data_IF_605759292102
#
_entry.id   IF_605759292102
#
_cell.length_a   1.000
_cell.length_b   1.000
_cell.length_c   1.000
_cell.angle_alpha   90.00
_cell.angle_beta   90.00
_cell.angle_gamma   90.00
#
_symmetry.space_group_name_H-M   'P 1'
#
loop_
_entity.id
_entity.type
_entity.pdbx_description
1 polymer ?
#
# COMPACT_ATOMS: atom_id res chain seq x y z
N UNK A 1 4.18 -13.92 13.16
CA UNK A 1 3.22 -12.89 12.00
C UNK A 1 4.29 -12.11 11.65
N UNK A 2 4.45 -11.66 10.31
CA UNK A 2 5.21 -10.94 10.08
C UNK A 2 4.00 -9.63 8.98
N UNK A 3 4.46 -9.16 9.27
CA UNK A 3 3.63 -7.11 8.44
C UNK A 3 4.20 -7.53 7.36
N UNK A 4 4.06 -7.02 6.21
CA UNK A 4 4.81 -6.86 4.51
C UNK A 4 4.03 -5.14 4.75
N UNK A 5 5.46 -4.42 4.49
CA UNK A 5 5.16 -2.73 4.19
C UNK A 5 5.56 -2.57 2.92
N UNK A 6 5.00 -2.77 2.12
CA UNK A 6 5.01 -2.03 0.33
C UNK A 6 4.67 -0.91 0.51
N UNK A 7 6.23 -0.14 -0.08
CA UNK A 7 6.20 1.30 0.10
C UNK A 7 7.34 1.95 1.58
N UNK A 8 7.75 0.93 2.49
CA UNK A 8 8.29 1.21 3.31
C UNK A 8 9.27 2.34 3.60
N UNK A 9 10.19 2.22 2.51
CA UNK A 9 11.18 3.21 2.82
C UNK A 9 10.82 4.83 2.72
N UNK A 10 9.14 4.66 1.69
CA UNK A 10 8.30 6.18 1.82
C UNK A 10 8.26 6.88 3.67
N UNK A 11 8.16 8.17 2.80
CA UNK A 11 7.64 8.97 4.16
C UNK A 11 6.39 8.38 5.69
N UNK A 12 5.14 8.20 4.99
CA UNK A 12 4.08 7.43 5.54
C UNK A 12 4.73 5.41 5.97
N UNK A 13 5.24 5.28 5.00
CA UNK A 13 5.76 3.95 4.81
C UNK A 13 6.87 4.15 6.18
N UNK A 14 7.54 4.28 6.14
CA UNK A 14 8.73 4.74 7.12
C UNK A 14 8.48 4.74 8.62
N UNK A 15 7.39 5.96 8.84
CA UNK A 15 6.99 6.10 10.46
C UNK A 15 6.22 5.15 10.77
N UNK A 16 4.83 4.26 10.08
CA UNK A 16 4.31 2.85 10.14
C UNK A 16 5.52 1.77 10.66
N UNK A 17 6.26 1.23 9.78
CA UNK A 17 7.42 0.53 10.48
C UNK A 17 7.97 0.55 11.80
N UNK A 18 8.47 2.12 11.88
CA UNK A 18 8.48 2.26 13.50
C UNK A 18 7.32 2.33 14.54
N UNK A 19 6.26 2.51 14.51
CA UNK A 19 5.27 1.81 15.35
C UNK A 19 5.10 0.77 15.03
N UNK A 20 5.20 -0.41 13.95
CA UNK A 20 4.54 -1.41 14.04
C UNK A 20 6.08 -2.27 14.75
N UNK A 21 7.37 -2.09 14.58
CA UNK A 21 8.80 -2.55 15.04
C UNK A 21 8.29 -2.08 16.82
N UNK A 22 7.96 -0.80 17.37
CA UNK A 22 8.29 -0.38 18.41
C UNK A 22 6.68 -1.44 19.21
N UNK A 23 5.82 -2.04 19.02
CA UNK A 23 4.29 -2.39 18.89
C UNK A 23 4.71 -3.72 19.30
N UNK A 24 6.39 -4.50 18.59
CA UNK A 24 6.76 -5.28 18.63
C UNK A 24 6.39 -6.55 17.53
N UNK A 25 5.52 -5.88 16.17
CA UNK A 25 5.79 -7.37 15.32
C UNK A 25 7.08 -7.29 14.06
N UNK A 26 6.96 -8.49 13.99
CA UNK A 26 8.03 -8.40 12.94
C UNK A 26 7.83 -7.64 11.57
N UNK A 27 8.60 -7.25 11.23
CA UNK A 27 8.32 -6.27 9.65
C UNK A 27 9.22 -6.70 8.41
N UNK A 28 8.42 -6.54 7.17
CA UNK A 28 9.16 -7.06 6.12
C UNK A 28 8.73 -5.61 5.25
N UNK A 29 10.17 -5.38 4.88
CA UNK A 29 9.77 -4.25 4.20
C UNK A 29 10.23 -4.25 2.69
N UNK A 30 9.43 -3.53 1.40
CA UNK A 30 9.44 -3.91 0.48
C UNK A 30 9.56 -2.32 -0.28
N UNK A 31 10.13 -2.05 -1.03
CA UNK A 31 10.81 -0.69 -2.01
C UNK A 31 11.02 -0.73 -2.78
N UNK A 32 10.87 0.26 -3.65
CA UNK A 32 11.98 0.32 -5.46
C UNK A 32 12.55 1.44 -5.21
N UNK A 33 12.94 2.47 -4.25
CA UNK A 33 13.41 3.44 -4.26
C UNK A 33 13.29 4.05 -5.48
N UNK A 34 12.06 4.09 -6.04
CA UNK A 34 11.60 5.48 -7.08
C UNK A 34 11.52 6.83 -6.38
N UNK A 35 11.04 6.90 -5.16
CA UNK A 35 10.55 8.73 -4.78
C UNK A 35 11.21 7.90 -3.03
N UNK A 36 11.46 7.25 -2.91
CA UNK A 36 12.43 7.03 -1.47
C UNK A 36 14.38 7.07 -1.44
N UNK A 37 15.04 7.27 -0.53
CA UNK A 37 16.48 6.34 -0.45
C UNK A 37 16.56 5.54 0.99
N UNK A 38 17.63 5.08 0.25
CA UNK A 38 17.77 3.82 1.01
C UNK A 38 18.38 4.21 2.92
N UNK A 39 18.82 5.26 3.45
CA UNK A 39 19.19 6.13 4.23
C UNK A 39 17.77 6.10 5.49
N UNK A 40 16.75 6.00 4.82
CA UNK A 40 15.64 5.94 5.36
C UNK A 40 15.61 4.80 6.49
N UNK A 41 16.02 3.55 6.11
CA UNK A 41 16.18 2.43 6.48
C UNK A 41 16.77 2.14 8.23
N UNK A 42 18.18 2.59 7.51
CA UNK A 42 18.79 3.04 8.25
C UNK A 42 18.55 3.95 9.68
N UNK A 43 17.90 4.83 9.39
CA UNK A 43 17.50 5.50 10.41
C UNK A 43 16.29 4.86 11.61
N UNK A 44 15.19 4.05 10.89
CA UNK A 44 14.02 3.39 10.69
C UNK A 44 15.05 2.28 12.01
N UNK A 45 15.98 1.74 11.99
CA UNK A 45 16.96 0.74 12.90
C UNK A 45 17.95 1.31 13.67
N UNK A 46 17.84 2.70 13.65
CA UNK A 46 18.34 3.77 14.32
C UNK A 46 17.54 4.02 15.31
N UNK A 47 16.34 4.43 15.55
CA UNK A 47 14.96 5.05 16.22
C UNK A 47 14.36 3.50 16.98
N UNK A 48 14.22 2.71 16.57
CA UNK A 48 13.86 1.46 16.82
C UNK A 48 14.76 0.47 17.51
N UNK A 49 16.26 0.72 17.19
CA UNK A 49 16.70 -0.27 17.73
C UNK A 49 16.91 -1.88 17.04
N UNK A 50 16.05 -2.12 16.70
CA UNK A 50 15.42 -3.24 15.83
C UNK A 50 15.81 -3.35 14.56
N UNK A 51 15.64 -4.65 13.93
CA UNK A 51 16.25 -5.01 12.24
C UNK A 51 14.90 -5.15 11.88
N UNK A 52 14.89 -5.63 10.55
CA UNK A 52 14.18 -5.93 9.78
C UNK A 52 14.26 -6.42 8.50
N UNK A 53 13.89 -7.47 7.67
CA UNK A 53 13.74 -8.06 6.60
C UNK A 53 13.55 -6.65 5.20
N UNK A 54 14.45 -6.60 4.20
CA UNK A 54 13.85 -5.43 3.59
C UNK A 54 14.01 -5.97 1.81
N UNK A 55 13.13 -5.60 0.70
CA UNK A 55 13.54 -5.89 -0.11
C UNK A 55 13.36 -5.17 -1.23
N UNK A 56 14.31 -4.69 -2.18
CA UNK A 56 14.66 -4.29 -3.22
C UNK A 56 13.52 -4.63 -4.19
N UNK A 57 12.27 -4.23 -4.51
CA UNK A 57 11.21 -5.05 -4.66
C UNK A 57 10.22 -4.10 -5.43
N UNK A 58 9.76 -4.44 -7.03
CA UNK A 58 8.82 -3.41 -7.36
C UNK A 58 7.77 -4.45 -7.43
N UNK A 59 6.55 -3.86 -6.31
CA UNK A 59 5.08 -4.35 -6.28
C UNK A 59 4.72 -4.72 -8.01
N UNK A 60 4.71 -4.17 -8.92
CA UNK A 60 3.71 -4.48 -10.18
C UNK A 60 4.45 -5.56 -10.94
N UNK A 61 5.55 -5.85 -10.09
CA UNK A 61 6.22 -7.18 -10.54
C UNK A 61 6.05 -8.88 -9.81
N UNK A 62 5.16 -9.47 -10.68
CA UNK A 62 4.48 -10.66 -10.21
C UNK A 62 5.81 -11.46 -9.52
N UNK A 63 7.10 -11.54 -9.83
CA UNK A 63 8.12 -12.45 -9.60
C UNK A 63 8.59 -11.72 -8.32
N UNK A 64 8.45 -10.56 -8.10
CA UNK A 64 9.22 -9.87 -7.19
C UNK A 64 8.39 -9.97 -5.70
N UNK A 65 7.11 -9.66 -6.25
CA UNK A 65 6.10 -10.03 -4.84
C UNK A 65 6.16 -11.20 -4.48
N UNK A 66 6.26 -12.62 -5.16
CA UNK A 66 6.12 -13.87 -5.11
C UNK A 66 7.51 -14.48 -4.27
N UNK A 67 8.57 -13.72 -4.59
CA UNK A 67 9.70 -13.97 -3.82
C UNK A 67 9.92 -14.02 -2.74
N UNK A 68 9.09 -12.45 -2.43
CA UNK A 68 8.86 -11.83 -0.70
C UNK A 68 8.32 -13.10 0.08
N UNK A 69 6.84 -13.43 -0.67
CA UNK A 69 6.38 -14.07 0.15
C UNK A 69 6.75 -15.60 0.55
N UNK A 70 7.46 -16.36 -0.73
CA UNK A 70 8.12 -17.56 -0.24
C UNK A 70 9.06 -17.75 0.82
N UNK A 71 9.81 -16.31 0.71
CA UNK A 71 10.97 -16.15 1.41
C UNK A 71 10.40 -16.08 2.90
N UNK A 72 9.58 -15.38 3.16
CA UNK A 72 8.88 -15.06 4.61
C UNK A 72 7.81 -15.43 4.11
N UNK A 73 7.42 -16.97 4.75
CA UNK A 73 5.92 -17.49 4.62
C UNK A 73 4.92 -17.20 5.61
N UNK A 74 5.85 -16.37 6.65
CA UNK A 74 5.14 -16.07 8.02
C UNK A 74 4.50 -14.68 7.80
N UNK A 75 4.45 -13.94 6.65
CA UNK A 75 3.74 -12.72 5.97
C UNK A 75 1.83 -13.05 6.55
N UNK A 76 1.55 -12.74 7.28
CA UNK A 76 0.13 -12.47 7.78
C UNK A 76 -0.59 -11.56 7.10
N UNK A 77 0.17 -10.15 7.20
CA UNK A 77 -0.59 -8.71 6.84
C UNK A 77 0.16 -8.24 5.88
N UNK A 78 -0.67 -7.72 4.99
CA UNK A 78 -0.04 -6.68 4.12
C UNK A 78 -0.59 -4.95 4.06
N UNK A 79 0.17 -4.35 4.12
CA UNK A 79 0.58 -2.44 4.51
C UNK A 79 0.58 -1.97 3.22
N UNK A 80 -0.01 -1.38 2.24
CA UNK A 80 0.02 -1.04 1.00
C UNK A 80 0.57 0.33 0.94
N UNK A 81 1.25 1.18 0.96
CA UNK A 81 2.11 2.43 0.86
C UNK A 81 2.12 3.06 -0.18
N UNK A 82 3.16 2.00 -1.75
CA UNK A 82 3.46 1.77 -2.81
C UNK A 82 2.59 2.21 -3.81
N UNK A 83 2.86 3.29 -4.39
CA UNK A 83 1.84 4.29 -5.10
C UNK A 83 2.63 5.68 -5.44
N UNK A 84 2.22 6.15 -6.95
CA UNK A 84 2.46 7.10 -7.04
C UNK A 84 2.02 7.87 -6.75
N UNK A 85 2.01 9.50 -6.17
CA UNK A 85 1.24 9.81 -5.65
C UNK A 85 1.11 11.67 -5.72
N UNK A 86 1.91 12.00 -6.63
CA UNK A 86 1.91 13.30 -7.13
C UNK A 86 0.57 13.75 -8.33
N UNK A 87 -0.28 14.51 -7.60
CA UNK A 87 -1.54 15.17 -8.12
C UNK A 87 -1.21 15.70 -9.30
N UNK A 88 -0.49 16.57 -8.92
CA UNK A 88 -0.25 17.00 -10.69
C UNK A 88 0.88 16.30 -11.90
N UNK A 89 1.61 15.64 -11.21
CA UNK A 89 2.32 14.44 -12.06
C UNK A 89 1.09 14.21 -13.47
N UNK A 90 0.53 13.30 -11.97
CA UNK A 90 -0.90 12.51 -12.75
C UNK A 90 -1.44 12.79 -13.60
N UNK A 91 -1.72 13.92 -13.19
CA UNK A 91 -2.38 14.49 -14.95
C UNK A 91 -1.53 14.77 -16.24
N UNK A 92 -0.42 14.74 -16.25
CA UNK A 92 0.50 15.05 -17.04
C UNK A 92 0.68 13.47 -17.78
N UNK A 93 0.69 12.52 -16.41
CA UNK A 93 0.68 10.96 -17.03
C UNK A 93 0.36 9.79 -16.40
N UNK A 94 -1.06 10.20 -16.81
CA UNK A 94 -1.74 9.25 -16.19
C UNK A 94 -1.98 7.72 -17.00
N UNK A 95 -1.01 7.65 -17.33
CA UNK A 95 -1.14 5.93 -18.05
C UNK A 95 -0.28 5.23 -16.94
N UNK A 96 0.73 6.23 -16.90
CA UNK A 96 1.66 5.60 -15.83
C UNK A 96 0.94 5.67 -14.62
N UNK A 97 0.28 6.27 -14.27
CA UNK A 97 -0.09 6.36 -12.84
C UNK A 97 -1.05 4.86 -12.68
N UNK A 98 -2.22 5.39 -13.91
CA UNK A 98 -2.47 3.72 -13.60
C UNK A 98 -1.91 2.55 -13.75
N UNK A 99 -1.14 2.60 -14.42
CA UNK A 99 -0.82 1.43 -14.68
C UNK A 99 -0.33 0.98 -13.50
N UNK A 100 0.81 2.04 -12.73
CA UNK A 100 1.82 1.40 -11.43
C UNK A 100 0.86 1.80 -10.65
N UNK A 101 -0.32 2.03 -10.07
CA UNK A 101 -0.90 2.34 -8.97
C UNK A 101 -2.39 1.38 -8.85
N UNK A 102 -2.78 0.47 -9.87
CA UNK A 102 -3.48 -0.37 -10.26
C UNK A 102 -2.90 -1.71 -10.05
N UNK A 103 -1.46 -2.26 -10.97
CA UNK A 103 -1.04 -3.33 -11.14
C UNK A 103 -0.42 -3.67 -9.44
N UNK A 104 0.41 -2.40 -9.11
CA UNK A 104 0.88 -2.95 -7.64
C UNK A 104 -0.32 -3.49 -6.59
N UNK A 105 -1.52 -3.38 -6.60
CA UNK A 105 -2.50 -4.05 -5.75
C UNK A 105 -2.85 -5.47 -6.05
N UNK A 106 -3.36 -4.91 -7.51
CA UNK A 106 -3.62 -5.99 -8.09
C UNK A 106 -2.58 -7.53 -7.73
N UNK A 107 -1.38 -7.34 -7.78
CA UNK A 107 -0.06 -8.37 -8.04
C UNK A 107 0.05 -8.85 -6.67
N UNK A 108 -0.40 -7.74 -5.62
CA UNK A 108 -0.07 -8.20 -4.08
C UNK A 108 -1.59 -9.29 -3.95
N UNK A 109 -2.67 -8.84 -4.48
CA UNK A 109 -3.96 -9.61 -3.99
C UNK A 109 -3.58 -10.69 -4.36
N UNK A 110 -2.96 -10.76 -5.83
CA UNK A 110 -2.98 -12.36 -6.59
C UNK A 110 -1.71 -13.02 -6.06
N UNK A 111 -1.20 -12.73 -5.34
CA UNK A 111 0.14 -13.23 -4.43
C UNK A 111 -0.13 -13.84 -2.89
N UNK A 112 -0.90 -12.92 -2.35
CA UNK A 112 -1.58 -13.21 -1.08
C UNK A 112 -2.71 -14.29 -1.17
N UNK A 113 -3.45 -14.05 -2.37
CA UNK A 113 -4.29 -15.75 -1.94
C UNK A 113 -3.66 -16.43 -2.20
N UNK A 114 -2.92 -16.70 -3.19
CA UNK A 114 -1.74 -17.99 -3.09
C UNK A 114 -0.96 -18.66 -1.70
N UNK A 115 -0.43 -17.83 -1.12
CA UNK A 115 0.22 -18.00 0.12
C UNK A 115 -0.94 -17.65 1.13
N UNK A 116 -2.31 -17.85 1.33
CA UNK A 116 -3.24 -17.80 2.49
C UNK A 116 -2.85 -16.54 3.05
N UNK A 117 -2.61 -15.01 3.06
CA UNK A 117 -2.50 -14.19 3.63
C UNK A 117 -3.65 -13.27 3.30
N UNK A 118 -4.59 -13.07 4.07
CA UNK A 118 -5.94 -12.43 3.94
C UNK A 118 -6.17 -10.88 4.87
N UNK A 119 -5.28 -10.54 5.55
CA UNK A 119 -5.20 -9.22 5.64
C UNK A 119 -4.72 -8.22 5.21
N UNK A 120 -5.57 -6.94 4.53
CA UNK A 120 -4.72 -6.04 3.38
C UNK A 120 -5.42 -4.81 4.16
N UNK A 121 -3.92 -3.94 4.57
CA UNK A 121 -4.41 -2.68 4.56
C UNK A 121 -4.02 -1.72 3.70
N UNK A 122 -5.20 -0.90 3.20
CA UNK A 122 -4.81 0.12 1.79
C UNK A 122 -4.83 1.61 2.24
N UNK A 123 -3.75 2.09 1.99
CA UNK A 123 -3.57 3.86 2.02
C UNK A 123 -4.11 3.98 0.94
N UNK A 124 -5.35 4.86 1.24
CA UNK A 124 -6.19 5.00 0.23
C UNK A 124 -5.86 6.63 0.69
N UNK A 125 -6.40 8.04 -0.21
CA UNK A 125 -6.53 9.04 0.16
C UNK A 125 -8.29 9.48 -0.09
N UNK A 126 -8.42 11.09 1.00
CA UNK A 126 -8.97 12.02 1.11
C UNK A 126 -9.88 12.20 -0.77
N UNK A 127 -8.97 12.31 -1.42
CA UNK A 127 -9.11 12.49 -3.03
C UNK A 127 -9.78 11.88 -3.72
N UNK A 128 -10.31 10.78 -2.74
CA UNK A 128 -11.47 9.87 -3.61
C UNK A 128 -12.65 9.98 -3.75
N UNK A 129 -12.84 11.60 -2.77
CA UNK A 129 -14.19 12.23 -2.30
C UNK A 129 -14.16 13.46 -3.77
N UNK A 130 -13.52 13.70 -4.32
CA UNK A 130 -13.34 14.37 -5.10
C UNK A 130 -13.64 15.75 -5.12
N UNK A 131 -14.44 17.15 -5.05
CA UNK A 131 -15.18 18.19 -4.62
C UNK A 131 -16.32 18.09 -3.68
N UNK A 132 -15.80 17.94 -2.49
CA UNK A 132 -16.82 17.34 -1.32
C UNK A 132 -17.88 18.29 -0.89
N UNK A 133 -19.23 18.20 -0.55
CA UNK A 133 -20.34 19.25 -0.65
C UNK A 133 -20.27 20.23 0.57
N UNK A 134 -19.38 19.86 1.78
CA UNK A 134 -19.13 20.42 2.85
C UNK A 134 -17.59 19.67 3.42
N UNK A 135 -17.38 20.54 4.74
CA UNK A 135 -16.06 19.77 5.21
C UNK A 135 -16.44 19.93 6.79
N UNK A 136 -16.36 19.17 7.89
CA UNK A 136 -15.14 18.15 7.82
C UNK A 136 -15.81 17.10 7.20
N UNK A 137 -15.08 16.49 6.07
CA UNK A 137 -15.44 15.10 5.52
C UNK A 137 -15.48 13.73 6.19
N UNK A 138 -16.47 12.81 5.85
CA UNK A 138 -17.03 12.03 6.70
C UNK A 138 -17.21 10.56 5.54
N UNK A 139 -16.91 9.48 6.50
CA UNK A 139 -16.73 8.15 5.72
C UNK A 139 -17.78 8.24 4.69
N UNK A 140 -19.16 8.66 5.13
CA UNK A 140 -20.45 8.79 4.09
C UNK A 140 -20.46 9.29 3.03
N UNK A 141 -19.22 10.51 2.54
CA UNK A 141 -19.38 10.71 1.60
C UNK A 141 -19.28 10.10 0.51
N UNK A 142 -19.71 10.40 -0.75
CA UNK A 142 -19.77 9.60 -1.73
C UNK A 142 -18.49 9.56 -2.25
N UNK A 143 -17.67 8.71 -3.13
CA UNK A 143 -16.69 8.06 -3.55
C UNK A 143 -16.81 8.05 -5.04
N UNK A 144 -16.03 8.38 -6.02
CA UNK A 144 -15.30 8.29 -7.35
C UNK A 144 -15.86 9.64 -8.25
N UNK A 145 -16.58 10.64 -7.70
CA UNK A 145 -16.54 11.83 -8.32
C UNK A 145 -14.98 12.39 -8.34
N UNK A 146 -13.80 12.00 -8.80
CA UNK A 146 -12.44 12.76 -8.37
C UNK A 146 -12.08 13.35 -9.34
N UNK A 147 -10.92 14.55 -9.09
CA UNK A 147 -10.76 15.60 -9.69
C UNK A 147 -9.68 15.17 -10.23
N UNK A 148 -8.93 14.29 -10.42
CA UNK A 148 -7.30 13.92 -11.01
C UNK A 148 -7.19 12.65 -10.95
N UNK A 149 -6.39 12.17 -11.96
CA UNK A 149 -5.98 10.48 -12.14
C UNK A 149 -5.84 9.44 -10.69
N UNK A 150 -4.55 10.75 -10.12
CA UNK A 150 -3.94 10.00 -9.26
C UNK A 150 -5.86 9.40 -7.93
N UNK A 151 -6.29 10.54 -7.64
CA UNK A 151 -7.49 10.28 -6.78
C UNK A 151 -8.32 8.88 -7.89
N UNK A 152 -8.51 9.16 -8.81
CA UNK A 152 -9.17 8.43 -9.74
C UNK A 152 -8.61 6.25 -9.60
N UNK A 153 -7.08 6.84 -9.23
CA UNK A 153 -6.61 5.29 -9.49
C UNK A 153 -6.52 5.21 -7.58
N UNK A 154 -6.86 5.73 -6.48
CA UNK A 154 -7.37 4.99 -5.27
C UNK A 154 -8.61 5.15 -5.30
N UNK A 155 -9.74 5.58 -5.85
CA UNK A 155 -11.02 4.95 -5.45
C UNK A 155 -11.82 3.78 -6.93
N UNK A 156 -10.16 3.45 -7.75
CA UNK A 156 -10.78 2.26 -8.59
C UNK A 156 -9.96 1.12 -7.54
N UNK A 157 -8.69 1.41 -6.75
CA UNK A 157 -8.71 0.65 -5.97
C UNK A 157 -9.68 0.19 -5.05
N UNK A 158 -9.83 1.03 -4.35
CA UNK A 158 -11.42 0.72 -3.50
C UNK A 158 -12.08 0.17 -3.41
N UNK A 159 -12.73 -0.14 -4.79
CA UNK A 159 -13.91 -0.60 -6.12
C UNK A 159 -13.56 -2.24 -5.85
N UNK A 160 -11.84 -2.40 -6.42
CA UNK A 160 -11.77 -3.42 -6.67
C UNK A 160 -11.18 -4.35 -5.52
N UNK A 161 -10.81 -3.99 -4.03
CA UNK A 161 -10.71 -4.67 -2.96
C UNK A 161 -12.41 -4.96 -2.60
N UNK A 162 -13.22 -4.16 -2.64
CA UNK A 162 -14.96 -4.40 -2.14
C UNK A 162 -15.20 -5.87 -2.80
N UNK A 163 -14.58 -5.76 -4.71
CA UNK A 163 -15.33 -6.46 -5.48
C UNK A 163 -14.58 -7.95 -4.79
N UNK A 164 -13.28 -7.53 -4.69
CA UNK A 164 -12.63 -9.11 -4.25
C UNK A 164 -12.97 -9.92 -2.54
N UNK A 165 -13.27 -8.22 -1.99
CA UNK A 165 -13.98 -8.92 -0.55
C UNK A 165 -15.09 -9.79 -0.57
N UNK A 166 -15.89 -9.04 -1.49
CA UNK A 166 -17.19 -10.16 -1.61
C UNK A 166 -16.85 -11.43 -2.56
N UNK A 167 -15.68 -11.75 -3.12
CA UNK A 167 -16.05 -12.65 -3.87
C UNK A 167 -15.12 -14.02 -3.22
N UNK A 168 -14.16 -13.53 -2.06
CA UNK A 168 -13.55 -13.92 -1.04
C UNK A 168 -13.61 -13.68 -0.06
N UNK A 169 -14.71 -14.08 1.66
CA UNK A 169 -14.94 -14.12 2.49
C UNK A 169 -13.93 -13.97 3.28
N UNK A 170 -12.61 -14.39 3.26
CA UNK A 170 -11.78 -14.97 3.94
C UNK A 170 -10.95 -13.63 4.19
N UNK A 171 -10.89 -13.00 3.10
CA UNK A 171 -9.97 -11.41 2.62
C UNK A 171 -10.82 -10.06 3.79
N UNK A 172 -9.79 -9.81 4.24
CA UNK A 172 -10.05 -9.09 5.33
C UNK A 172 -9.29 -7.57 4.92
N UNK A 173 -10.15 -6.26 4.56
CA UNK A 173 -9.32 -4.96 4.16
C UNK A 173 -9.94 -3.91 5.09
N UNK A 174 -8.81 -3.23 5.54
CA UNK A 174 -8.99 -1.87 5.62
C UNK A 174 -8.87 -1.07 4.97
N UNK A 175 -9.28 -0.03 4.93
CA UNK A 175 -9.79 1.37 3.57
C UNK A 175 -9.08 2.88 4.69
N UNK A 176 -7.93 3.17 4.39
CA UNK A 176 -7.29 4.44 5.07
C UNK A 176 -7.62 5.73 4.45
N UNK A 177 -8.18 6.72 4.37
CA UNK A 177 -8.46 7.67 3.55
C UNK A 177 -8.13 9.14 4.17
N UNK A 178 -6.97 9.35 4.29
CA UNK A 178 -5.90 10.69 4.75
C UNK A 178 -5.77 11.25 3.71
#
# INVERSE_FOLDING_TARGET
MAILVSGGAGYIGSHTCIELLNAGYDVVVADNYYNASPVVLDRVKQITGKDFRFYNADMTRHEDVEKIFTECPDIDAVIQFAAYKAVGESVSKPIEYYYNNLNCTLVILDVMRRHNCHNFVFSSSATVYGDPASVPITEDFPVGATTNPYGTTKAFTERILTDVCKADPELNVALLRY
#
